data_IF_854573704587
#
_entry.id   IF_854573704587
#
_cell.length_a   1.000
_cell.length_b   1.000
_cell.length_c   1.000
_cell.angle_alpha   90.00
_cell.angle_beta   90.00
_cell.angle_gamma   90.00
#
_symmetry.space_group_name_H-M   'P 1'
#
loop_
_entity.id
_entity.type
_entity.pdbx_description
1 polymer ?
#
# COMPACT_ATOMS: atom_id res chain seq x y z
N UNK A 1 -19.89 26.03 -5.76
CA UNK A 1 -19.49 25.29 -5.01
C UNK A 1 -19.45 23.93 -5.29
N UNK A 2 -17.87 23.39 -5.41
CA UNK A 2 -17.76 21.77 -5.10
C UNK A 2 -18.00 21.56 -3.85
N UNK A 3 -19.39 20.84 -3.42
CA UNK A 3 -20.24 20.66 -2.70
C UNK A 3 -19.52 20.33 -1.44
N UNK A 4 -19.55 21.14 -0.04
CA UNK A 4 -18.80 20.31 1.24
C UNK A 4 -19.61 19.47 1.69
N UNK A 5 -20.79 18.20 1.05
CA UNK A 5 -20.86 17.33 1.12
C UNK A 5 -19.85 16.16 0.71
N UNK A 6 -19.36 16.44 -0.77
CA UNK A 6 -18.57 15.98 -1.56
C UNK A 6 -16.72 15.43 -0.66
N UNK A 7 -16.69 16.75 -0.14
CA UNK A 7 -15.06 16.94 1.12
C UNK A 7 -15.72 16.11 2.38
N UNK A 8 -16.90 16.29 2.98
CA UNK A 8 -17.21 15.48 3.88
C UNK A 8 -17.01 13.49 3.48
N UNK A 9 -17.72 13.64 2.63
CA UNK A 9 -18.04 11.66 2.01
C UNK A 9 -16.57 11.33 1.38
N UNK A 10 -15.93 12.24 1.10
CA UNK A 10 -14.52 11.18 0.87
C UNK A 10 -13.63 11.50 1.95
N UNK A 11 -13.86 12.06 3.13
CA UNK A 11 -13.18 12.34 3.91
C UNK A 11 -13.62 11.15 5.19
N UNK A 12 -14.69 10.90 5.47
CA UNK A 12 -15.24 9.64 5.89
C UNK A 12 -14.82 8.41 5.43
N UNK A 13 -14.56 8.55 4.30
CA UNK A 13 -14.65 7.06 3.43
C UNK A 13 -12.80 6.96 4.16
N UNK A 14 -12.30 7.86 3.94
CA UNK A 14 -10.88 8.12 3.89
C UNK A 14 -10.71 7.69 5.47
N UNK A 15 -11.07 8.05 6.38
CA UNK A 15 -11.25 7.87 7.72
C UNK A 15 -11.74 6.01 7.78
N UNK A 16 -12.94 5.71 7.37
CA UNK A 16 -13.64 4.79 7.82
C UNK A 16 -12.03 3.49 7.05
N UNK A 17 -11.65 3.79 6.06
CA UNK A 17 -9.79 2.86 5.48
C UNK A 17 -8.76 3.20 6.64
N UNK A 18 -8.75 3.93 6.86
CA UNK A 18 -7.66 4.64 7.90
C UNK A 18 -7.76 3.07 9.18
N UNK A 19 -9.35 3.72 9.71
CA UNK A 19 -9.59 2.66 10.72
C UNK A 19 -9.60 0.88 10.50
N UNK A 20 -9.93 0.70 9.61
CA UNK A 20 -9.55 -0.85 9.26
C UNK A 20 -8.56 -1.17 8.62
N UNK A 21 -7.52 -0.25 8.01
CA UNK A 21 -5.77 -0.43 7.92
C UNK A 21 -5.37 -0.84 9.39
N UNK A 22 -5.58 0.12 10.61
CA UNK A 22 -5.23 -0.17 11.92
C UNK A 22 -5.77 -0.97 13.00
N UNK A 23 -6.42 -1.81 12.00
CA UNK A 23 -7.39 -3.06 12.49
C UNK A 23 -6.81 -3.94 12.28
N UNK A 24 -6.19 -4.30 10.98
CA UNK A 24 -5.55 -5.12 10.03
C UNK A 24 -4.30 -5.11 10.37
N UNK A 25 -3.13 -3.83 11.20
CA UNK A 25 -2.27 -4.13 11.72
C UNK A 25 -2.25 -5.17 13.26
N UNK A 26 -3.33 -4.09 14.23
CA UNK A 26 -3.59 -4.79 15.06
C UNK A 26 -3.43 -6.30 14.93
N UNK A 27 -4.24 -7.08 14.46
CA UNK A 27 -4.52 -8.34 14.16
C UNK A 27 -3.39 -9.03 13.47
N UNK A 28 -1.87 -8.59 13.27
CA UNK A 28 -0.96 -9.26 13.10
C UNK A 28 -0.54 -9.29 11.90
N UNK A 29 -1.69 -9.39 10.88
CA UNK A 29 -2.29 -9.95 9.75
C UNK A 29 -0.93 -9.30 8.18
N UNK A 30 -1.04 -7.56 8.98
CA UNK A 30 -0.37 -6.89 7.80
C UNK A 30 1.04 -6.48 8.77
N UNK A 31 2.09 -7.04 7.96
CA UNK A 31 3.59 -6.59 8.16
C UNK A 31 3.13 -4.46 8.33
N UNK A 32 3.88 -4.43 9.56
CA UNK A 32 3.71 -2.87 9.24
C UNK A 32 4.04 -1.65 8.80
N UNK A 33 5.15 -2.43 7.79
CA UNK A 33 5.80 -2.20 6.80
C UNK A 33 4.71 -1.34 5.29
N UNK A 34 4.02 -2.61 5.63
CA UNK A 34 3.21 -2.91 4.09
C UNK A 34 1.60 -1.81 4.40
N UNK A 35 1.73 -1.52 5.26
CA UNK A 35 0.61 -0.37 6.15
C UNK A 35 0.79 0.70 5.90
N UNK A 36 2.33 0.90 6.03
CA UNK A 36 3.21 2.22 6.13
C UNK A 36 2.95 2.76 4.83
N UNK A 37 3.09 2.81 3.94
CA UNK A 37 2.83 3.08 2.78
C UNK A 37 1.40 3.53 2.12
N UNK A 38 0.56 2.50 2.55
CA UNK A 38 -1.05 2.72 2.05
C UNK A 38 -1.34 3.95 3.55
N UNK A 39 -0.60 4.09 4.37
CA UNK A 39 -1.12 4.92 5.82
C UNK A 39 -1.00 6.49 5.32
N UNK A 40 0.43 5.97 4.49
CA UNK A 40 1.33 7.69 4.35
C UNK A 40 0.15 8.17 3.12
N UNK A 41 -0.15 7.20 2.15
CA UNK A 41 -0.72 7.64 0.82
C UNK A 41 -2.55 8.48 1.28
N UNK A 42 -2.74 7.65 2.13
CA UNK A 42 -3.83 7.93 2.73
C UNK A 42 -4.11 9.41 3.31
N UNK A 43 -2.93 9.68 4.22
CA UNK A 43 -3.15 11.17 5.18
C UNK A 43 -2.51 11.76 4.23
N UNK A 44 -1.69 11.69 2.76
CA UNK A 44 -1.29 12.64 1.51
C UNK A 44 -2.70 12.96 1.23
N UNK A 45 -3.28 12.23 0.59
CA UNK A 45 -4.93 12.29 -0.11
C UNK A 45 -5.82 13.28 1.14
N UNK A 46 -5.97 12.71 2.35
CA UNK A 46 -6.19 13.78 3.55
C UNK A 46 -6.25 15.11 3.44
N UNK A 47 -4.62 15.09 3.10
CA UNK A 47 -4.22 16.52 3.42
C UNK A 47 -4.10 17.33 2.02
N UNK A 48 -4.28 16.67 0.97
CA UNK A 48 -5.08 17.64 -0.49
C UNK A 48 -6.51 18.00 -0.36
N UNK A 49 -7.39 17.45 0.49
CA UNK A 49 -8.77 17.45 0.52
C UNK A 49 -9.03 18.39 1.36
N UNK A 50 -8.30 18.88 2.67
CA UNK A 50 -8.51 19.70 2.83
C UNK A 50 -7.70 21.04 2.46
N UNK A 51 -6.88 21.14 2.10
CA UNK A 51 -5.72 21.97 1.71
C UNK A 51 -5.55 21.69 -0.05
N UNK A 52 -6.28 22.30 -0.79
CA UNK A 52 -6.84 21.80 -2.41
C UNK A 52 -5.69 23.26 -2.56
N UNK A 53 -5.51 24.41 -2.29
CA UNK A 53 -4.28 25.48 -2.14
C UNK A 53 -3.03 24.81 -2.90
N UNK A 54 -2.70 23.76 -1.77
CA UNK A 54 -1.38 23.07 -2.20
C UNK A 54 -1.37 22.10 -3.76
N UNK A 55 -2.27 21.77 -3.81
CA UNK A 55 -2.78 21.11 -4.92
C UNK A 55 -2.44 22.20 -6.19
N UNK A 56 -3.72 23.18 -5.79
CA UNK A 56 -3.51 24.53 -6.95
C UNK A 56 -2.25 24.61 -7.68
N UNK A 57 -1.54 25.30 -6.64
CA UNK A 57 0.11 25.46 -7.03
C UNK A 57 1.19 24.68 -7.45
N UNK A 58 0.85 23.28 -7.02
CA UNK A 58 1.65 22.18 -7.87
C UNK A 58 1.11 22.31 -9.20
N UNK A 59 -0.34 22.14 -9.67
CA UNK A 59 -0.45 22.17 -11.00
C UNK A 59 -0.29 23.01 -11.94
N UNK A 60 -0.08 24.27 -10.95
CA UNK A 60 0.17 25.56 -11.94
C UNK A 60 1.79 25.32 -12.54
N UNK A 61 2.28 24.98 -11.33
CA UNK A 61 3.89 24.11 -11.05
C UNK A 61 4.10 23.47 -12.28
N UNK A 62 3.40 21.86 -12.62
CA UNK A 62 3.61 21.16 -13.26
C UNK A 62 3.12 21.12 -14.56
N UNK A 63 2.37 21.98 -14.89
CA UNK A 63 1.54 22.61 -16.07
C UNK A 63 0.52 22.12 -16.62
N UNK A 64 -0.47 21.31 -15.32
CA UNK A 64 -1.39 20.19 -16.14
C UNK A 64 -2.64 21.32 -15.26
N UNK A 65 -3.64 21.08 -16.57
CA UNK A 65 -4.94 21.78 -16.71
C UNK A 65 -6.16 21.87 -15.81
N UNK A 66 -5.96 20.41 -14.88
CA UNK A 66 -6.88 19.99 -13.77
C UNK A 66 -6.13 19.71 -12.72
N UNK A 67 -6.51 20.29 -11.10
CA UNK A 67 -5.94 20.04 -9.99
C UNK A 67 -6.06 18.11 -9.86
N UNK A 68 -7.32 17.94 -9.71
CA UNK A 68 -8.14 16.42 -10.20
C UNK A 68 -7.01 15.49 -11.07
N UNK A 69 -6.61 15.99 -12.60
CA UNK A 69 -5.80 15.33 -13.04
C UNK A 69 -4.41 15.20 -12.12
N UNK A 70 -3.72 15.94 -12.19
CA UNK A 70 -2.47 15.80 -11.17
C UNK A 70 -2.39 14.65 -9.84
N UNK A 71 -3.69 15.05 -9.19
CA UNK A 71 -3.94 14.07 -7.85
C UNK A 71 -3.91 12.25 -8.74
N UNK A 72 -5.13 12.15 -9.74
CA UNK A 72 -4.67 10.79 -10.11
C UNK A 72 -3.43 10.47 -10.65
N UNK A 73 -2.49 11.00 -11.49
CA UNK A 73 -1.20 11.07 -11.87
C UNK A 73 -0.27 10.88 -10.62
N UNK A 74 -0.42 11.15 -9.93
CA UNK A 74 0.57 10.75 -8.51
C UNK A 74 0.06 10.12 -7.59
N UNK A 75 -1.19 9.77 -7.41
CA UNK A 75 -1.96 8.68 -6.71
C UNK A 75 -1.25 7.39 -7.88
N UNK A 76 -1.48 7.36 -9.27
CA UNK A 76 -1.24 6.03 -10.29
C UNK A 76 0.63 5.59 -10.02
N UNK A 77 1.23 6.65 -10.05
CA UNK A 77 2.76 6.39 -10.06
C UNK A 77 2.57 5.60 -8.84
N UNK A 78 2.46 6.83 -7.35
CA UNK A 78 2.63 6.25 -6.02
C UNK A 78 1.64 4.65 -5.76
N UNK A 79 0.55 4.07 -6.46
CA UNK A 79 0.54 2.65 -7.02
C UNK A 79 0.91 1.98 -7.46
N UNK A 80 1.98 2.17 -8.68
CA UNK A 80 2.99 1.52 -9.37
C UNK A 80 4.07 1.17 -8.20
N UNK A 81 4.87 1.94 -7.73
CA UNK A 81 5.46 1.78 -6.74
C UNK A 81 5.01 0.39 -5.60
N UNK A 82 3.75 0.84 -5.06
CA UNK A 82 2.93 0.02 -4.37
C UNK A 82 3.37 -1.53 -4.83
N UNK A 83 2.75 -1.57 -5.63
CA UNK A 83 2.77 -3.02 -6.61
C UNK A 83 4.00 -3.77 -6.77
N UNK A 84 5.43 -2.52 -7.26
CA UNK A 84 6.39 -3.20 -7.21
C UNK A 84 6.93 -3.77 -5.80
N UNK A 85 6.60 -2.95 -4.59
CA UNK A 85 7.13 -3.39 -3.48
C UNK A 85 6.35 -4.71 -2.91
N UNK A 86 5.36 -5.24 -3.13
CA UNK A 86 4.44 -5.95 -3.20
C UNK A 86 5.24 -7.48 -3.91
N UNK A 87 5.28 -6.90 -5.05
CA UNK A 87 6.03 -7.80 -5.72
C UNK A 87 7.02 -8.21 -5.66
N UNK A 88 8.20 -7.76 -4.82
CA UNK A 88 9.74 -7.62 -4.65
C UNK A 88 9.72 -8.49 -3.17
N UNK A 89 8.67 -8.24 -2.45
CA UNK A 89 8.42 -9.20 -1.17
C UNK A 89 7.86 -10.53 -1.47
N UNK A 90 6.56 -10.57 -2.34
CA UNK A 90 5.97 -12.06 -2.76
C UNK A 90 7.08 -12.97 -3.21
N UNK A 91 8.19 -12.21 -4.02
CA UNK A 91 9.70 -12.88 -4.66
C UNK A 91 10.27 -13.49 -3.43
N UNK A 92 10.60 -12.46 -2.39
CA UNK A 92 11.80 -13.09 -1.28
C UNK A 92 10.84 -13.92 -0.61
N UNK A 93 9.28 -14.31 -0.31
CA UNK A 93 8.96 -15.12 0.30
C UNK A 93 8.63 -16.28 -0.56
N UNK A 94 8.31 -16.82 -1.98
CA UNK A 94 8.52 -17.00 -2.87
C UNK A 94 9.63 -18.33 -3.00
N UNK A 95 10.88 -17.45 -2.26
CA UNK A 95 11.96 -18.38 -2.65
C UNK A 95 12.55 -18.90 -1.18
N UNK A 96 11.60 -18.08 0.07
CA UNK A 96 11.59 -19.00 1.58
C UNK A 96 11.34 -19.68 1.00
N UNK A 97 9.68 -19.97 0.99
CA UNK A 97 9.07 -21.30 0.69
C UNK A 97 9.75 -22.46 -0.19
N UNK A 98 10.24 -22.31 -1.45
CA UNK A 98 11.62 -23.15 -1.93
C UNK A 98 12.65 -23.78 -0.82
N UNK A 99 13.43 -22.48 -0.05
CA UNK A 99 13.98 -22.70 0.62
C UNK A 99 13.66 -24.09 2.02
N UNK A 100 12.51 -23.98 2.58
CA UNK A 100 12.09 -24.95 3.58
C UNK A 100 11.28 -26.18 2.77
N UNK A 101 10.91 -25.78 1.78
CA UNK A 101 10.27 -27.03 0.95
C UNK A 101 11.53 -28.20 0.40
N UNK A 102 12.92 -27.79 0.26
CA UNK A 102 13.87 -28.34 -0.10
C UNK A 102 14.60 -28.92 1.26
N UNK A 103 14.46 -28.12 2.59
CA UNK A 103 14.82 -28.52 3.53
C UNK A 103 14.17 -29.86 4.48
N UNK A 104 12.82 -29.54 4.41
CA UNK A 104 12.32 -30.95 4.48
C UNK A 104 12.27 -31.99 3.50
N UNK A 105 12.07 -31.92 2.17
CA UNK A 105 12.95 -33.14 1.33
C UNK A 105 14.01 -33.56 1.45
N UNK A 106 15.26 -32.85 2.14
CA UNK A 106 16.62 -33.47 2.49
C UNK A 106 16.26 -34.07 4.27
N UNK A 107 15.52 -33.67 5.09
CA UNK A 107 15.30 -34.32 6.35
C UNK A 107 14.62 -35.76 5.89
N UNK A 108 13.75 -35.71 4.87
CA UNK A 108 12.58 -37.10 4.61
C UNK A 108 13.68 -37.82 4.24
N UNK A 109 14.64 -37.35 3.44
CA UNK A 109 15.83 -38.26 2.65
C UNK A 109 16.41 -39.32 3.64
N UNK A 110 16.87 -38.35 4.78
CA UNK A 110 18.07 -38.73 6.03
C UNK A 110 17.10 -39.67 6.97
N UNK A 111 16.23 -39.27 7.04
CA UNK A 111 15.30 -40.25 8.09
C UNK A 111 15.11 -41.93 7.22
N UNK A 112 14.74 -41.74 5.87
CA UNK A 112 14.67 -43.00 5.04
C UNK A 112 15.91 -43.83 5.45
N UNK A 113 16.92 -42.96 4.96
CA UNK A 113 18.32 -43.98 4.81
C UNK A 113 18.87 -44.06 6.64
N UNK A 114 18.22 -43.94 7.25
CA UNK A 114 18.90 -44.09 8.55
C UNK A 114 17.64 -45.70 9.32
N UNK A 115 16.86 -45.75 8.18
CA UNK A 115 15.48 -46.99 8.42
C UNK A 115 16.22 -48.30 7.57
N UNK A 116 17.23 -48.23 6.90
CA UNK A 116 17.81 -49.24 5.76
C UNK A 116 18.92 -49.85 6.25
#
# INVERSE_FOLDING_TARGET
MLSYTARLFISTIIALFLMWMLQLIRKHTLNIRYALSWFLLSVALLLFVWFPQLLNNLTVLVGIYSPTNLLFFVGFCLSLGIIFSLTNIVSSHAQKIKQLSQTIALMDKELRSHDE
#
